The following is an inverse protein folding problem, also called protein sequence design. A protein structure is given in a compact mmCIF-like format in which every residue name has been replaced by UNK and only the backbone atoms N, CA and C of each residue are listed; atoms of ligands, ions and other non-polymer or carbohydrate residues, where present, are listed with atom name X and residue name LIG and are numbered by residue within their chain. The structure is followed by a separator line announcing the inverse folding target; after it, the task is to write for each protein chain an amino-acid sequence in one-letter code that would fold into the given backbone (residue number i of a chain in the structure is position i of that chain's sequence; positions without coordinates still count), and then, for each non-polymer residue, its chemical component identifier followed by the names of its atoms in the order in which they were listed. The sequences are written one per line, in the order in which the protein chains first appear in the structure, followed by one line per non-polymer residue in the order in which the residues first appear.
data_IF_807013040706
#
_entry.id   IF_807013040706
#
_cell.length_a   1.000
_cell.length_b   1.000
_cell.length_c   1.000
_cell.angle_alpha   90.00
_cell.angle_beta   90.00
_cell.angle_gamma   90.00
#
_symmetry.space_group_name_H-M   'P 1'
#
loop_
_entity.id
_entity.type
_entity.pdbx_description
1 polymer ?
#
# COMPACT_ATOMS: atom_id res chain seq x y z
N UNK A 1 -25.37 2.89 -20.11
CA UNK A 1 -25.45 2.12 -19.10
C UNK A 1 -24.59 2.70 -17.55
N UNK A 2 -24.02 3.54 -18.01
CA UNK A 2 -23.88 4.35 -16.50
C UNK A 2 -24.58 5.25 -15.71
N UNK A 3 -25.44 5.83 -16.68
CA UNK A 3 -26.27 6.61 -16.72
C UNK A 3 -27.13 6.83 -15.08
N UNK A 4 -27.40 5.38 -14.33
CA UNK A 4 -27.51 5.16 -12.94
C UNK A 4 -26.77 5.59 -11.83
N UNK A 5 -24.95 5.44 -12.01
CA UNK A 5 -24.34 5.59 -11.66
C UNK A 5 -23.87 6.81 -11.08
N UNK A 6 -24.47 7.98 -12.59
CA UNK A 6 -23.85 9.32 -12.08
C UNK A 6 -24.60 9.96 -11.26
N UNK A 7 -25.85 9.24 -11.00
CA UNK A 7 -26.33 9.68 -9.39
C UNK A 7 -25.55 9.85 -8.38
N UNK A 8 -24.39 9.53 -7.85
CA UNK A 8 -23.39 9.84 -6.91
C UNK A 8 -22.70 10.87 -7.34
N UNK A 9 -22.35 11.74 -8.39
CA UNK A 9 -21.78 12.71 -8.71
C UNK A 9 -23.00 13.97 -7.62
N UNK A 10 -22.25 14.93 -7.15
CA UNK A 10 -22.67 16.30 -6.25
C UNK A 10 -23.47 17.12 -7.54
N UNK A 11 -24.37 17.74 -7.07
CA UNK A 11 -25.48 19.17 -7.73
C UNK A 11 -23.68 19.86 -8.42
N UNK A 12 -24.04 20.37 -9.33
CA UNK A 12 -23.03 21.00 -10.60
C UNK A 12 -21.89 20.36 -10.88
N UNK A 13 -21.76 19.15 -10.69
CA UNK A 13 -20.86 18.10 -11.58
C UNK A 13 -21.72 17.16 -11.85
N UNK A 14 -21.65 17.31 -13.78
CA UNK A 14 -22.10 16.62 -14.89
C UNK A 14 -21.01 15.26 -15.47
N UNK A 15 -21.59 14.16 -15.63
CA UNK A 15 -20.62 13.35 -16.31
C UNK A 15 -20.30 13.89 -17.80
N UNK A 16 -19.17 14.15 -18.05
CA UNK A 16 -18.34 14.74 -19.36
C UNK A 16 -18.45 13.24 -20.08
N UNK A 17 -18.65 13.32 -21.85
CA UNK A 17 -18.54 12.36 -22.26
C UNK A 17 -16.96 13.01 -23.53
N UNK A 18 -16.13 11.53 -23.37
CA UNK A 18 -14.77 11.72 -24.24
C UNK A 18 -14.55 10.17 -24.63
N UNK A 19 -12.79 9.98 -24.79
CA UNK A 19 -12.13 8.98 -25.06
C UNK A 19 -11.57 9.09 -24.06
N UNK A 20 -11.91 8.03 -22.91
CA UNK A 20 -10.66 7.71 -21.76
C UNK A 20 -9.07 7.87 -22.36
N UNK A 21 -8.55 7.88 -21.42
CA UNK A 21 -6.97 7.82 -21.61
C UNK A 21 -6.89 6.25 -21.91
N UNK A 22 -6.09 6.40 -23.04
CA UNK A 22 -5.37 4.70 -23.48
C UNK A 22 -4.53 3.82 -22.00
N UNK A 23 -5.11 2.41 -22.38
CA UNK A 23 -4.20 1.89 -21.31
C UNK A 23 -2.51 2.33 -21.41
N UNK A 24 -1.67 2.17 -20.51
CA UNK A 24 -0.69 1.73 -20.20
C UNK A 24 0.05 0.60 -21.18
N UNK A 25 1.37 0.76 -22.16
CA UNK A 25 2.13 0.05 -22.92
C UNK A 25 2.43 -1.20 -22.33
N UNK A 26 2.83 -0.90 -21.12
CA UNK A 26 3.44 -2.03 -19.91
C UNK A 26 3.65 -1.20 -18.52
N UNK A 27 3.48 -2.20 -17.27
CA UNK A 27 3.45 -1.56 -16.20
C UNK A 27 5.23 -2.01 -15.31
N UNK A 28 6.15 -1.75 -16.73
CA UNK A 28 7.36 -2.23 -16.23
C UNK A 28 8.15 -0.86 -16.39
N UNK A 29 9.61 -0.88 -16.97
CA UNK A 29 10.01 -0.03 -17.21
C UNK A 29 9.71 1.22 -18.03
N UNK A 30 8.77 1.66 -18.78
CA UNK A 30 8.28 2.34 -19.92
C UNK A 30 6.69 2.98 -19.17
N UNK A 31 6.36 2.66 -17.77
CA UNK A 31 4.93 3.49 -16.92
C UNK A 31 5.31 4.80 -17.23
N UNK A 32 4.69 5.12 -17.10
CA UNK A 32 4.50 6.65 -16.87
C UNK A 32 3.50 6.76 -16.39
N UNK A 33 3.81 7.94 -15.11
CA UNK A 33 2.15 8.22 -14.12
C UNK A 33 1.38 9.22 -15.18
N UNK A 34 0.15 9.00 -14.50
CA UNK A 34 -0.63 9.47 -15.38
C UNK A 34 -0.56 10.88 -15.18
N UNK A 35 -1.30 11.91 -16.09
CA UNK A 35 -1.54 13.38 -16.06
C UNK A 35 -2.70 13.82 -15.44
N UNK A 36 -2.79 14.32 -13.79
CA UNK A 36 -4.07 14.59 -13.96
C UNK A 36 -4.58 16.30 -14.25
N UNK A 37 -5.41 16.28 -14.81
CA UNK A 37 -5.55 17.70 -15.69
C UNK A 37 -6.78 18.80 -15.44
N UNK A 38 -7.87 18.04 -14.72
CA UNK A 38 -9.07 18.67 -14.22
C UNK A 38 -9.74 17.70 -12.77
N UNK A 39 -9.91 18.22 -11.94
CA UNK A 39 -10.23 17.82 -10.87
C UNK A 39 -11.68 18.62 -10.15
N UNK A 40 -12.49 18.57 -10.88
CA UNK A 40 -13.85 18.95 -10.47
C UNK A 40 -14.68 18.87 -9.24
N UNK A 41 -14.16 17.74 -8.86
CA UNK A 41 -14.57 17.51 -7.05
C UNK A 41 -14.00 18.79 -6.26
N UNK A 42 -12.52 18.82 -6.61
CA UNK A 42 -11.76 19.58 -5.45
C UNK A 42 -11.97 20.97 -5.81
N UNK A 43 -12.57 21.29 -7.00
CA UNK A 43 -12.65 22.76 -7.17
C UNK A 43 -14.12 23.30 -6.76
N UNK A 44 -14.89 22.03 -6.67
CA UNK A 44 -16.37 22.63 -5.86
C UNK A 44 -16.22 22.44 -4.51
N UNK A 45 -15.32 21.62 -3.55
CA UNK A 45 -15.24 21.74 -2.34
C UNK A 45 -13.83 21.89 -2.15
N UNK A 46 -13.36 22.63 -2.04
CA UNK A 46 -11.98 23.95 -1.83
C UNK A 46 -12.10 23.99 -0.44
N UNK A 47 -11.19 23.81 0.46
CA UNK A 47 -11.01 24.14 1.46
C UNK A 47 -9.82 24.97 1.60
N UNK A 48 -9.88 26.43 2.67
CA UNK A 48 -9.07 27.12 2.85
C UNK A 48 -7.02 26.41 3.28
N UNK A 49 -7.29 25.82 3.11
CA UNK A 49 -5.83 25.21 3.34
C UNK A 49 -5.25 24.50 2.40
N UNK A 50 -6.28 24.17 1.38
CA UNK A 50 -5.97 23.79 -0.18
C UNK A 50 -4.77 25.14 -0.37
N UNK A 51 -4.94 26.07 -0.56
CA UNK A 51 -4.68 27.26 -1.19
C UNK A 51 -3.11 27.59 -0.79
N UNK A 52 -2.21 26.73 0.28
CA UNK A 52 -1.27 26.42 0.63
C UNK A 52 -0.54 25.15 0.23
N UNK A 53 -1.47 24.45 0.30
CA UNK A 53 -0.87 22.54 -0.22
C UNK A 53 -0.38 22.73 -1.47
N UNK A 54 0.66 22.04 -1.57
CA UNK A 54 1.30 21.44 -3.03
C UNK A 54 1.97 19.81 -2.78
N UNK A 55 1.46 18.93 -3.30
CA UNK A 55 1.86 17.86 -3.62
C UNK A 55 2.41 17.46 -4.77
N UNK A 56 4.03 17.24 -4.91
CA UNK A 56 4.66 17.01 -5.88
C UNK A 56 4.69 15.14 -5.96
N UNK A 57 4.22 14.48 -7.25
CA UNK A 57 3.48 13.01 -6.91
C UNK A 57 5.00 12.53 -6.99
N UNK A 58 5.67 12.57 -8.30
CA UNK A 58 6.74 11.92 -8.62
C UNK A 58 8.23 11.74 -7.82
N UNK A 59 8.34 12.62 -7.00
CA UNK A 59 9.05 12.67 -5.41
C UNK A 59 8.04 12.10 -3.74
N UNK A 60 7.13 12.34 -4.02
CA UNK A 60 5.96 12.11 -3.38
C UNK A 60 5.66 12.96 -1.82
N UNK A 61 6.59 14.38 -2.29
CA UNK A 61 6.76 15.26 -1.46
C UNK A 61 5.65 15.95 -1.28
N UNK A 62 4.60 16.92 0.41
CA UNK A 62 3.83 17.94 0.66
C UNK A 62 4.44 18.59 0.91
N UNK A 63 4.15 20.00 0.37
CA UNK A 63 4.32 21.15 0.77
C UNK A 63 3.44 21.95 1.52
N UNK A 64 3.37 22.72 2.37
CA UNK A 64 2.37 24.16 2.51
C UNK A 64 3.02 24.96 2.68
N UNK A 65 2.65 26.08 2.11
CA UNK A 65 2.77 27.44 2.02
C UNK A 65 4.59 27.31 1.36
N UNK A 66 4.88 26.69 0.94
CA UNK A 66 6.74 26.36 -0.43
C UNK A 66 7.12 25.72 0.74
N UNK A 67 6.86 25.10 2.26
CA UNK A 67 7.82 24.32 2.93
C UNK A 67 7.29 22.74 2.85
N UNK A 68 8.32 21.99 2.68
CA UNK A 68 7.76 20.63 2.33
C UNK A 68 8.07 20.00 3.92
N UNK A 69 6.67 19.35 4.19
CA UNK A 69 6.86 18.22 5.12
C UNK A 69 7.53 17.86 5.79
N UNK A 70 7.63 17.64 6.95
CA UNK A 70 8.42 16.47 7.29
C UNK A 70 7.88 14.98 7.12
N UNK A 71 6.98 14.47 7.37
CA UNK A 71 6.48 13.30 7.14
C UNK A 71 5.42 13.46 6.29
N UNK A 72 4.85 11.71 6.29
CA UNK A 72 3.40 11.80 5.81
C UNK A 72 2.24 10.79 6.48
N UNK A 73 1.00 10.73 6.21
CA UNK A 73 0.41 10.08 7.32
C UNK A 73 0.49 8.38 6.75
N UNK A 74 0.89 8.08 5.61
CA UNK A 74 1.39 6.68 5.30
C UNK A 74 2.81 6.39 6.23
N UNK A 75 3.75 7.27 6.29
CA UNK A 75 4.96 6.86 7.15
C UNK A 75 4.77 6.67 8.28
N UNK A 76 3.60 7.74 8.93
CA UNK A 76 3.17 7.65 10.11
C UNK A 76 2.20 6.26 10.45
N UNK A 77 1.43 5.73 9.73
CA UNK A 77 1.36 4.54 9.62
C UNK A 77 1.75 2.99 9.78
N UNK A 78 3.31 3.10 8.95
CA UNK A 78 3.72 2.09 8.93
C UNK A 78 5.28 2.27 9.98
N UNK A 79 5.34 3.42 10.60
CA UNK A 79 6.84 3.85 11.43
C UNK A 79 6.96 2.40 12.56
N UNK A 80 5.69 1.23 12.73
CA UNK A 80 5.61 0.57 13.92
C UNK A 80 5.62 -1.15 13.41
N UNK A 81 5.92 -1.27 11.95
CA UNK A 81 5.86 -2.51 11.45
C UNK A 81 7.22 -2.56 11.41
N UNK A 82 7.56 -4.53 11.28
CA UNK A 82 8.55 -4.42 11.26
C UNK A 82 9.27 -4.48 9.64
N UNK A 83 10.22 -4.34 9.09
CA UNK A 83 10.46 -3.75 7.84
C UNK A 83 10.34 -5.71 7.77
N UNK A 84 10.00 -5.83 5.93
CA UNK A 84 10.42 -7.30 5.28
C UNK A 84 11.74 -7.60 5.58
N UNK A 85 12.24 -8.86 5.18
CA UNK A 85 13.25 -9.45 5.50
C UNK A 85 13.26 -10.37 4.48
N UNK A 86 13.60 -9.61 3.32
CA UNK A 86 13.59 -11.33 1.86
C UNK A 86 14.24 -11.96 2.40
N UNK A 87 15.36 -12.07 2.68
CA UNK A 87 16.23 -13.33 2.77
C UNK A 87 15.65 -14.70 4.00
N UNK A 88 15.27 -13.62 5.03
CA UNK A 88 14.29 -14.98 5.67
C UNK A 88 12.76 -15.49 5.55
N UNK A 89 11.96 -13.92 4.62
CA UNK A 89 11.23 -14.93 3.33
C UNK A 89 11.76 -16.11 2.74
N UNK A 90 12.39 -16.04 1.78
CA UNK A 90 13.30 -17.15 1.03
C UNK A 90 13.29 -18.19 2.22
N UNK A 91 14.19 -18.27 3.24
CA UNK A 91 14.68 -19.34 3.74
C UNK A 91 13.23 -19.87 4.99
N UNK A 92 12.08 -19.19 5.10
CA UNK A 92 10.84 -19.95 5.41
C UNK A 92 10.01 -20.78 4.26
N UNK A 93 10.11 -20.06 2.83
CA UNK A 93 9.96 -20.91 1.82
C UNK A 93 10.32 -22.37 1.99
N UNK A 94 11.68 -22.49 1.94
CA UNK A 94 12.56 -23.67 1.65
C UNK A 94 12.53 -24.58 2.85
N UNK A 95 12.35 -24.37 3.69
CA UNK A 95 12.03 -24.80 4.90
C UNK A 95 10.31 -25.15 5.08
N UNK A 96 9.77 -24.82 4.42
CA UNK A 96 8.23 -25.01 4.77
C UNK A 96 7.88 -26.37 4.83
N UNK A 97 6.75 -26.94 5.62
CA UNK A 97 6.03 -28.26 6.11
C UNK A 97 4.84 -28.34 4.55
N UNK A 98 4.13 -27.37 4.38
CA UNK A 98 3.25 -27.01 3.95
C UNK A 98 3.08 -27.14 2.56
N UNK A 99 4.14 -26.68 2.04
CA UNK A 99 4.20 -27.30 0.10
C UNK A 99 5.83 -27.37 0.25
N UNK A 100 6.47 -27.87 -0.77
CA UNK A 100 7.33 -28.47 -0.86
C UNK A 100 8.39 -27.34 -1.64
N UNK A 101 9.66 -27.42 -1.85
CA UNK A 101 10.46 -26.77 -2.73
C UNK A 101 11.33 -27.77 -3.57
N UNK A 102 11.50 -26.83 -5.15
CA UNK A 102 11.06 -25.48 -5.39
C UNK A 102 9.44 -25.25 -5.07
N UNK A 103 9.05 -24.21 -5.48
CA UNK A 103 7.49 -23.70 -6.05
C UNK A 103 7.89 -23.43 -7.45
N UNK A 104 6.71 -23.88 -8.04
CA UNK A 104 6.64 -23.42 -10.10
C UNK A 104 6.98 -22.17 -10.04
N UNK A 105 6.52 -20.96 -9.19
CA UNK A 105 6.67 -19.77 -9.80
C UNK A 105 8.05 -19.24 -9.33
N UNK A 106 9.07 -20.29 -9.22
CA UNK A 106 10.30 -19.80 -8.80
C UNK A 106 11.84 -20.92 -9.13
N UNK A 107 11.31 -21.51 -10.33
CA UNK A 107 12.09 -22.31 -11.59
C UNK A 107 12.15 -21.57 -12.68
N UNK A 108 13.11 -21.97 -13.20
CA UNK A 108 13.21 -21.51 -15.09
C UNK A 108 13.10 -22.81 -15.83
N UNK A 109 11.78 -21.97 -16.87
CA UNK A 109 11.70 -23.01 -18.04
C UNK A 109 10.60 -23.85 -17.42
N UNK A 110 9.82 -23.46 -16.53
CA UNK A 110 8.50 -24.34 -16.28
C UNK A 110 8.39 -24.83 -17.63
N UNK A 111 7.77 -26.16 -17.81
CA UNK A 111 6.50 -26.36 -19.46
C UNK A 111 5.25 -27.99 -18.40
N UNK A 112 4.31 -27.51 -18.61
CA UNK A 112 3.44 -28.49 -18.59
C UNK A 112 3.99 -29.92 -19.39
N UNK A 113 3.29 -31.03 -18.78
CA UNK A 113 3.51 -32.14 -19.32
C UNK A 113 2.43 -32.91 -19.78
N UNK A 114 1.97 -32.52 -20.62
CA UNK A 114 0.24 -32.81 -20.77
C UNK A 114 0.29 -33.79 -21.51
N UNK A 115 0.58 -34.85 -22.78
CA UNK A 115 0.69 -35.43 -23.61
C UNK A 115 1.74 -36.76 -23.35
N UNK A 116 3.26 -36.26 -23.76
CA UNK A 116 3.98 -36.82 -23.73
C UNK A 116 5.34 -37.50 -22.40
N UNK A 117 5.49 -38.84 -22.02
CA UNK A 117 6.39 -38.50 -20.54
C UNK A 117 7.91 -38.73 -21.25
N UNK A 118 7.64 -38.81 -22.51
CA UNK A 118 9.35 -38.08 -22.96
C UNK A 118 10.07 -36.62 -22.83
N UNK A 119 8.83 -35.71 -22.38
CA UNK A 119 9.22 -34.42 -21.86
C UNK A 119 10.11 -34.11 -20.65
N UNK A 120 9.83 -35.56 -19.76
CA UNK A 120 10.48 -36.29 -18.60
C UNK A 120 11.59 -36.71 -18.84
N UNK A 121 12.90 -36.03 -18.74
CA UNK A 121 14.32 -36.54 -18.40
C UNK A 121 15.05 -36.33 -17.13
N UNK A 122 16.35 -37.00 -17.43
CA UNK A 122 16.76 -36.76 -16.18
C UNK A 122 17.78 -35.43 -15.87
N UNK A 123 17.38 -34.97 -17.09
CA UNK A 123 18.68 -34.05 -17.17
C UNK A 123 17.92 -32.45 -16.61
N UNK A 124 16.45 -32.70 -16.19
CA UNK A 124 15.97 -31.70 -16.22
C UNK A 124 14.66 -31.37 -15.09
N UNK A 125 14.85 -31.09 -13.93
CA UNK A 125 13.27 -31.14 -12.62
C UNK A 125 12.17 -31.05 -13.22
N UNK A 126 11.76 -32.42 -12.26
CA UNK A 126 9.91 -32.28 -12.51
C UNK A 126 9.54 -32.38 -11.26
N UNK A 127 7.88 -31.51 -11.32
CA UNK A 127 7.10 -31.85 -10.34
C UNK A 127 6.05 -31.38 -10.79
N UNK A 128 4.84 -32.16 -9.32
CA UNK A 128 3.83 -32.28 -9.47
C UNK A 128 2.74 -31.40 -8.43
N UNK A 129 2.16 -30.34 -9.12
CA UNK A 129 1.43 -29.31 -8.55
C UNK A 129 0.47 -29.50 -8.31
N UNK A 130 -0.77 -29.23 -7.48
CA UNK A 130 -1.97 -29.56 -6.90
C UNK A 130 -2.60 -28.09 -6.34
N UNK A 131 -3.71 -27.52 -6.74
CA UNK A 131 -4.46 -26.76 -6.17
C UNK A 131 -3.21 -25.69 -6.40
N UNK A 132 -2.39 -24.95 -7.10
CA UNK A 132 -1.20 -24.06 -7.20
C UNK A 132 -0.31 -24.40 -6.33
N UNK A 133 -0.34 -25.64 -5.40
CA UNK A 133 0.60 -26.22 -4.39
C UNK A 133 1.60 -26.71 -5.31
N UNK A 134 3.24 -26.94 -4.85
CA UNK A 134 3.73 -28.05 -5.05
C UNK A 134 3.95 -29.15 -4.46
N UNK A 135 3.63 -30.38 -4.70
CA UNK A 135 3.27 -31.27 -3.66
C UNK A 135 4.42 -32.28 -3.64
N UNK A 136 4.91 -32.44 -4.54
CA UNK A 136 6.59 -33.41 -4.79
C UNK A 136 7.08 -32.81 -6.24
N UNK A 137 8.59 -32.96 -5.60
CA UNK A 137 9.92 -32.38 -6.89
C UNK A 137 10.39 -33.89 -6.78
N UNK A 138 11.62 -33.47 -7.88
CA UNK A 138 12.38 -33.85 -8.37
C UNK A 138 13.61 -32.74 -8.99
N UNK A 139 14.55 -33.00 -8.03
CA UNK A 139 15.63 -31.44 -8.61
C UNK A 139 16.33 -32.36 -10.32
N UNK A 140 16.68 -31.61 -11.15
CA UNK A 140 17.76 -31.64 -12.00
C UNK A 140 19.06 -32.91 -11.50
N UNK A 141 19.25 -33.92 -12.57
CA UNK A 141 20.28 -34.80 -12.06
C UNK A 141 19.95 -35.58 -10.53
N UNK A 142 18.91 -35.88 -10.48
CA UNK A 142 18.81 -36.62 -9.02
C UNK A 142 18.39 -37.88 -9.36
N UNK A 143 17.98 -38.39 -10.66
CA UNK A 143 18.32 -39.91 -11.15
C UNK A 143 19.42 -39.89 -12.26
N UNK A 144 19.67 -41.53 -12.41
CA UNK A 144 20.42 -41.70 -13.66
C UNK A 144 20.14 -41.39 -14.86
N UNK A 145 21.24 -40.76 -15.83
CA UNK A 145 20.77 -40.20 -17.22
C UNK A 145 20.06 -41.58 -18.09
N UNK A 146 20.06 -42.59 -17.78
CA UNK A 146 19.07 -43.76 -18.39
C UNK A 146 17.46 -44.14 -17.97
N UNK A 147 17.52 -42.96 -17.10
CA UNK A 147 15.53 -43.14 -16.35
C UNK A 147 14.95 -42.52 -17.49
N UNK A 148 13.93 -43.66 -17.99
CA UNK A 148 12.45 -43.08 -18.42
C UNK A 148 12.01 -42.41 -17.85
N UNK A 149 11.17 -41.30 -18.48
CA UNK A 149 10.16 -40.63 -17.72
C UNK A 149 9.05 -41.51 -17.21
N UNK A 150 8.77 -42.46 -17.51
CA UNK A 150 7.89 -43.45 -16.57
C UNK A 150 8.81 -43.66 -15.01
N UNK A 151 9.81 -44.13 -14.88
CA UNK A 151 10.55 -44.12 -13.60
C UNK A 151 10.65 -42.70 -12.34
N UNK A 152 10.58 -41.48 -13.71
CA UNK A 152 10.87 -40.06 -13.19
C UNK A 152 9.62 -40.00 -12.15
N UNK A 153 8.11 -40.49 -13.29
CA UNK A 153 7.49 -40.09 -12.83
C UNK A 153 6.44 -40.91 -11.72
N UNK A 154 6.77 -42.54 -11.56
CA UNK A 154 6.79 -43.31 -10.77
C UNK A 154 7.03 -42.43 -9.34
N UNK A 155 9.10 -42.17 -9.50
CA UNK A 155 9.73 -41.52 -8.07
C UNK A 155 8.75 -40.41 -7.79
N UNK A 156 8.18 -39.73 -8.69
CA UNK A 156 7.46 -38.48 -7.86
C UNK A 156 6.04 -38.72 -7.49
N UNK A 157 5.74 -39.34 -8.13
CA UNK A 157 3.80 -40.42 -7.23
C UNK A 157 4.43 -40.81 -6.21
N UNK A 158 5.37 -41.43 -6.07
CA UNK A 158 5.69 -42.10 -4.66
C UNK A 158 6.52 -40.56 -3.52
N UNK A 159 6.95 -40.10 -3.79
CA UNK A 159 7.10 -38.83 -3.00
C UNK A 159 5.88 -37.70 -2.85
N UNK A 160 4.73 -37.81 -3.77
CA UNK A 160 3.28 -36.99 -3.34
C UNK A 160 2.85 -38.22 -2.37
N UNK A 161 2.78 -39.12 -2.19
CA UNK A 161 1.89 -39.93 -1.16
C UNK A 161 2.51 -39.62 0.41
N UNK A 162 3.46 -39.43 0.31
CA UNK A 162 4.66 -38.72 1.84
C UNK A 162 4.06 -37.91 1.84
N UNK A 163 3.59 -36.57 1.36
CA UNK A 163 3.08 -35.39 1.52
C UNK A 163 1.89 -35.13 2.49
N UNK A 164 2.05 -35.02 3.42
CA UNK A 164 0.85 -34.88 4.24
C UNK A 164 -0.41 -33.79 3.53
N UNK A 165 -1.91 -33.70 3.68
CA UNK A 165 -3.03 -33.29 2.39
C UNK A 165 -2.87 -33.44 1.27
N UNK A 166 -2.14 -34.57 0.65
CA UNK A 166 -2.02 -34.47 -0.89
C UNK A 166 -3.51 -35.62 -1.09
N UNK A 167 -4.45 -35.75 -1.05
CA UNK A 167 -5.87 -36.24 -1.49
C UNK A 167 -5.59 -35.83 -3.00
N UNK A 168 -5.82 -37.50 -3.74
CA UNK A 168 -6.17 -37.08 -5.12
C UNK A 168 -7.45 -36.55 -5.73
N UNK A 169 -6.91 -35.13 -6.26
CA UNK A 169 -7.75 -34.16 -7.10
C UNK A 169 -7.20 -34.12 -8.24
N UNK A 170 -8.65 -33.82 -9.09
CA UNK A 170 -8.58 -34.18 -10.45
C UNK A 170 -7.33 -32.49 -11.35
N UNK A 171 -7.44 -31.93 -10.45
CA UNK A 171 -6.62 -30.79 -10.80
C UNK A 171 -4.73 -31.14 -10.50
N UNK A 172 -4.48 -32.20 -10.33
CA UNK A 172 -2.91 -32.35 -10.72
C UNK A 172 -2.40 -32.15 -11.81
N UNK A 173 -1.19 -30.83 -11.77
CA UNK A 173 -0.50 -30.90 -13.16
C UNK A 173 1.40 -31.59 -12.75
N UNK A 174 1.97 -31.90 -13.53
CA UNK A 174 2.85 -32.58 -13.96
C UNK A 174 3.42 -31.09 -14.36
N UNK A 175 5.51 -30.77 -14.05
CA UNK A 175 5.59 -29.83 -14.52
C UNK A 175 7.09 -30.45 -14.94
N UNK A 176 8.42 -30.26 -15.90
CA UNK A 176 9.23 -30.18 -16.00
C UNK A 176 10.03 -28.62 -15.67
N UNK A 177 11.20 -28.81 -15.42
CA UNK A 177 11.80 -27.31 -15.18
C UNK A 177 13.17 -27.82 -15.35
N UNK A 178 14.31 -26.44 -15.94
CA UNK A 178 15.55 -26.74 -15.92
C UNK A 178 16.12 -26.78 -15.23
N UNK A 179 16.11 -25.47 -14.08
CA UNK A 179 16.65 -25.23 -12.81
C UNK A 179 15.74 -24.51 -11.53
N UNK A 180 16.26 -24.65 -10.56
CA UNK A 180 15.61 -23.61 -9.48
C UNK A 180 16.42 -22.16 -9.57
N UNK A 181 15.39 -21.09 -9.34
CA UNK A 181 16.08 -20.00 -8.97
C UNK A 181 17.10 -19.45 -7.96
N UNK A 182 18.07 -18.55 -8.01
CA UNK A 182 18.92 -18.23 -7.16
C UNK A 182 18.09 -17.21 -6.09
N UNK A 183 18.45 -17.15 -4.57
CA UNK A 183 17.97 -16.15 -4.00
C UNK A 183 17.85 -14.81 -4.50
N UNK A 184 19.32 -14.61 -4.74
CA UNK A 184 19.02 -13.10 -5.92
C UNK A 184 17.63 -12.87 -6.89
N UNK A 185 17.89 -13.71 -8.14
CA UNK A 185 17.22 -14.08 -8.62
C UNK A 185 15.54 -13.68 -8.36
N UNK A 186 15.29 -14.74 -6.80
CA UNK A 186 13.74 -14.62 -6.04
C UNK A 186 13.61 -13.08 -5.63
N UNK A 187 14.32 -12.15 -5.45
CA UNK A 187 14.86 -11.24 -4.97
C UNK A 187 14.34 -10.02 -5.79
N UNK A 188 14.78 -10.42 -7.25
CA UNK A 188 14.73 -9.66 -8.36
C UNK A 188 13.76 -9.24 -9.18
N UNK A 189 13.19 -11.01 -8.92
CA UNK A 189 11.52 -11.49 -9.30
C UNK A 189 10.46 -10.91 -8.41
N UNK A 190 10.76 -10.55 -7.32
CA UNK A 190 9.81 -9.94 -6.11
C UNK A 190 9.99 -8.18 -6.51
N UNK A 191 10.57 -7.74 -6.82
CA UNK A 191 11.41 -6.48 -6.97
C UNK A 191 10.06 -5.51 -7.83
N UNK A 192 10.76 -6.75 -9.14
CA UNK A 192 9.85 -6.92 -10.34
C UNK A 192 8.47 -6.40 -10.56
N UNK A 193 8.04 -7.97 -9.36
CA UNK A 193 6.52 -8.05 -9.54
C UNK A 193 6.13 -7.01 -8.35
N UNK A 194 6.40 -6.20 -7.24
CA UNK A 194 6.20 -5.18 -6.95
C UNK A 194 6.03 -3.97 -7.35
N UNK A 195 6.77 -3.52 -8.30
CA UNK A 195 6.76 -2.52 -9.09
C UNK A 195 5.60 -2.62 -10.69
N UNK A 196 5.88 -3.38 -11.05
CA UNK A 196 4.31 -4.02 -11.56
C UNK A 196 2.74 -3.82 -11.01
N UNK A 197 3.35 -4.03 -9.84
CA UNK A 197 2.04 -4.40 -8.87
C UNK A 197 1.43 -2.51 -8.57
N UNK A 198 2.42 -2.38 -7.77
CA UNK A 198 2.21 -0.74 -8.04
C UNK A 198 2.00 -0.20 -9.00
N UNK A 199 2.59 0.06 -9.97
CA UNK A 199 2.14 0.63 -10.91
C UNK A 199 0.62 0.47 -11.69
N UNK A 200 0.39 -0.51 -11.91
CA UNK A 200 -0.73 -1.12 -11.62
C UNK A 200 -1.89 -0.13 -10.97
N UNK A 201 -1.64 -0.48 -9.75
CA UNK A 201 -2.37 0.53 -8.80
C UNK A 201 -2.57 2.26 -9.14
N UNK A 202 -1.12 2.07 -9.09
CA UNK A 202 -1.49 3.97 -9.47
C UNK A 202 -2.23 4.35 -10.65
N UNK A 203 -2.74 3.20 -12.10
CA UNK A 203 -3.37 3.38 -12.79
C UNK A 203 -4.75 3.19 -12.55
N UNK A 204 -4.92 2.06 -11.52
CA UNK A 204 -6.60 2.40 -11.58
C UNK A 204 -7.06 3.14 -10.26
N UNK A 205 -6.10 3.48 -9.14
CA UNK A 205 -6.44 4.58 -8.62
C UNK A 205 -6.77 5.68 -9.41
N UNK A 206 -6.20 5.97 -10.48
CA UNK A 206 -6.70 7.30 -11.45
C UNK A 206 -7.79 6.79 -12.41
N UNK A 207 -7.89 6.11 -12.35
CA UNK A 207 -9.50 5.26 -13.62
C UNK A 207 -10.31 5.57 -12.41
N UNK A 208 -10.30 5.11 -11.20
CA UNK A 208 -11.57 5.55 -10.14
C UNK A 208 -11.35 7.44 -10.01
N UNK A 209 -10.74 7.96 -9.90
CA UNK A 209 -10.47 9.02 -9.95
C UNK A 209 -11.47 9.60 -10.90
N UNK A 210 -10.83 9.71 -12.32
CA UNK A 210 -11.50 9.88 -13.58
C UNK A 210 -13.46 9.43 -13.10
N UNK A 211 -13.45 8.30 -13.07
CA UNK A 211 -15.05 7.93 -12.83
C UNK A 211 -15.84 8.89 -11.72
N UNK A 212 -14.93 9.06 -10.42
CA UNK A 212 -15.48 9.77 -9.31
C UNK A 212 -15.86 11.46 -9.50
N UNK A 213 -15.43 11.85 -10.60
CA UNK A 213 -14.97 13.09 -10.95
C UNK A 213 -15.89 13.54 -11.97
N UNK A 214 -16.73 12.37 -12.59
CA UNK A 214 -17.41 12.83 -13.77
C UNK A 214 -16.39 12.75 -14.86
N UNK A 215 -15.43 12.27 -14.70
CA UNK A 215 -15.00 12.64 -16.58
C UNK A 215 -14.70 11.01 -17.07
N UNK A 216 -14.09 11.06 -18.75
CA UNK A 216 -14.11 9.93 -19.54
C UNK A 216 -13.36 9.09 -18.31
N UNK A 217 -13.54 7.76 -18.41
CA UNK A 217 -12.71 6.46 -17.82
C UNK A 217 -13.41 5.14 -18.69
N UNK A 218 -11.95 4.20 -18.62
CA UNK A 218 -12.30 3.41 -19.49
C UNK A 218 -13.55 2.27 -18.54
N UNK A 219 -14.81 2.75 -18.53
CA UNK A 219 -15.81 1.43 -18.06
C UNK A 219 -15.67 0.09 -18.19
N UNK A 220 -15.25 -0.20 -19.14
CA UNK A 220 -14.87 -1.72 -19.80
C UNK A 220 -14.04 -2.70 -18.59
N UNK A 221 -13.12 -2.03 -18.07
CA UNK A 221 -12.04 -2.46 -17.44
C UNK A 221 -12.49 -3.38 -16.15
N UNK A 222 -12.41 -4.49 -15.76
CA UNK A 222 -12.70 -5.68 -14.99
C UNK A 222 -12.46 -4.88 -13.94
N UNK A 223 -11.37 -4.09 -13.19
CA UNK A 223 -11.44 -3.25 -11.71
C UNK A 223 -12.25 -2.28 -11.83
N UNK A 224 -12.60 -1.67 -12.47
CA UNK A 224 -13.94 -0.61 -12.81
C UNK A 224 -14.92 -1.24 -12.88
N UNK A 225 -15.44 -2.46 -12.94
CA UNK A 225 -16.87 -3.33 -12.69
C UNK A 225 -16.78 -3.09 -11.29
N UNK A 226 -15.76 -3.59 -10.37
CA UNK A 226 -15.64 -3.59 -8.61
C UNK A 226 -16.15 -2.19 -8.22
N UNK A 227 -15.68 -1.29 -8.86
CA UNK A 227 -15.98 -0.27 -7.92
C UNK A 227 -17.86 0.05 -8.33
N UNK A 228 -18.19 0.02 -9.62
CA UNK A 228 -19.64 0.44 -10.01
C UNK A 228 -20.70 -0.43 -9.49
N UNK A 229 -19.80 -2.04 -8.91
CA UNK A 229 -20.64 -2.70 -8.30
C UNK A 229 -20.70 -2.39 -7.13
N UNK A 230 -19.80 -1.83 -6.39
CA UNK A 230 -19.69 -0.70 -5.17
C UNK A 230 -20.62 0.42 -4.81
N UNK A 231 -20.21 1.05 -6.20
CA UNK A 231 -21.64 2.57 -6.22
C UNK A 231 -23.13 1.87 -5.79
N UNK A 232 -23.40 0.78 -7.02
CA UNK A 232 -24.55 0.57 -7.35
C UNK A 232 -24.95 -0.41 -5.37
N UNK A 233 -24.60 -0.93 -4.74
CA UNK A 233 -25.00 -1.63 -3.90
C UNK A 233 -24.91 -1.04 -2.57
N UNK A 234 -23.64 -0.44 -2.43
CA UNK A 234 -23.20 0.73 -1.12
C UNK A 234 -24.22 2.80 -1.06
N UNK A 235 -23.20 2.90 -2.23
CA UNK A 235 -23.68 4.66 -2.45
C UNK A 235 -25.10 4.57 -2.73
N UNK A 236 -25.79 4.10 -3.94
CA UNK A 236 -27.26 4.47 -4.85
C UNK A 236 -28.19 4.14 -3.94
N UNK A 237 -27.97 3.13 -3.08
CA UNK A 237 -29.26 2.85 -2.05
C UNK A 237 -29.58 3.71 -0.80
N UNK A 238 -28.51 4.90 -0.75
CA UNK A 238 -28.34 5.25 0.73
C UNK A 238 -28.25 7.04 0.00
N UNK A 239 -28.04 7.02 -1.00
CA UNK A 239 -27.87 8.66 -1.81
C UNK A 239 -26.39 8.88 -1.41
N UNK A 240 -25.53 8.36 -1.60
CA UNK A 240 -24.47 8.89 -0.78
C UNK A 240 -23.74 9.61 -1.68
N UNK A 241 -23.15 11.01 -1.88
CA UNK A 241 -22.59 11.42 -3.21
C UNK A 241 -20.45 11.18 -2.79
N UNK A 242 -20.24 11.32 -4.08
CA UNK A 242 -19.23 11.58 -3.56
C UNK A 242 -18.43 12.58 -3.25
N UNK A 243 -18.07 13.48 -2.35
CA UNK A 243 -17.93 14.80 -1.96
C UNK A 243 -16.53 14.94 -2.47
N UNK A 244 -15.14 14.40 -2.32
CA UNK A 244 -13.94 15.03 -3.33
C UNK A 244 -12.87 13.53 -3.48
N UNK A 245 -12.19 13.49 -4.12
CA UNK A 245 -11.06 12.53 -4.70
C UNK A 245 -9.67 13.03 -4.39
N UNK A 246 -8.61 12.43 -4.38
CA UNK A 246 -7.30 12.70 -4.28
C UNK A 246 -7.33 13.88 -3.17
N UNK A 247 -7.57 13.45 -2.03
CA UNK A 247 -7.65 14.93 -1.20
C UNK A 247 -6.17 15.12 -0.65
N UNK A 248 -6.15 16.20 -0.78
CA UNK A 248 -4.62 16.53 -0.40
C UNK A 248 -5.14 17.13 0.96
N UNK A 249 -4.66 16.59 1.79
CA UNK A 249 -4.73 17.56 3.29
C UNK A 249 -3.15 17.62 4.21
N UNK A 250 -3.50 18.72 5.33
CA UNK A 250 -2.09 19.26 5.58
C UNK A 250 -2.40 18.79 7.50
N UNK A 251 -1.81 18.39 7.85
CA UNK A 251 -1.90 18.77 9.74
C UNK A 251 -0.64 19.94 9.87
N UNK A 252 -0.47 20.97 9.94
CA UNK A 252 0.74 21.59 9.83
C UNK A 252 1.44 21.54 11.70
N UNK A 253 0.51 21.52 12.32
CA UNK A 253 1.13 20.91 13.87
C UNK A 253 1.98 19.34 14.30
N UNK A 254 1.57 18.85 13.23
CA UNK A 254 2.12 17.79 12.90
C UNK A 254 3.23 17.57 11.83
N UNK A 255 3.54 18.57 10.92
CA UNK A 255 4.00 18.97 10.04
C UNK A 255 4.28 17.37 9.00
N UNK A 256 3.07 17.18 9.03
CA UNK A 256 2.85 15.96 8.09
C UNK A 256 2.17 16.69 6.79
N UNK A 257 2.03 15.76 5.48
CA UNK A 257 1.05 15.90 4.60
C UNK A 257 0.30 14.27 4.00
N UNK A 258 -0.49 14.27 3.49
CA UNK A 258 -1.20 12.58 3.29
C UNK A 258 -2.35 13.19 2.07
N UNK A 259 -2.82 12.33 1.21
CA UNK A 259 -3.69 12.19 0.26
C UNK A 259 -4.77 11.04 0.29
N UNK A 260 -5.87 11.66 0.57
CA UNK A 260 -7.23 10.64 0.71
C UNK A 260 -7.74 10.20 -0.42
N UNK A 261 -8.08 9.04 -1.17
CA UNK A 261 -8.36 8.87 -2.55
C UNK A 261 -9.75 9.23 -2.63
N UNK A 262 -10.45 9.11 -1.91
CA UNK A 262 -12.00 9.48 -1.87
C UNK A 262 -13.05 9.42 -0.56
N UNK A 263 -13.09 11.07 -0.56
CA UNK A 263 -14.52 11.28 0.39
C UNK A 263 -15.97 11.08 -0.08
N UNK A 264 -16.33 10.64 0.51
CA UNK A 264 -18.18 10.39 0.45
C UNK A 264 -18.62 10.95 1.58
N UNK A 265 -19.74 11.66 0.82
CA UNK A 265 -20.88 12.31 2.15
C UNK A 265 -22.18 11.86 2.12
N UNK A 266 -23.03 11.70 3.28
CA UNK A 266 -24.16 11.00 3.44
C UNK A 266 -25.05 12.19 3.94
N UNK A 267 -25.70 12.33 3.40
CA UNK A 267 -26.83 13.60 3.70
C UNK A 267 -27.62 12.91 4.80
N UNK A 268 -27.79 11.89 5.11
CA UNK A 268 -29.26 11.55 5.73
C UNK A 268 -29.01 11.06 7.14
N UNK A 269 -27.04 10.55 7.37
CA UNK A 269 -26.68 10.75 8.46
C UNK A 269 -25.68 12.18 8.69
N UNK A 270 -25.54 12.88 8.16
CA UNK A 270 -24.64 13.83 7.84
C UNK A 270 -23.86 13.69 8.26
N UNK A 271 -22.67 13.05 7.58
CA UNK A 271 -21.21 12.67 8.17
C UNK A 271 -20.65 12.04 6.52
N UNK A 272 -19.26 12.22 6.83
CA UNK A 272 -18.65 12.16 5.90
C UNK A 272 -18.06 10.45 5.61
N UNK A 273 -17.76 9.10 4.75
CA UNK A 273 -16.65 8.58 4.70
C UNK A 273 -15.54 8.57 4.06
N UNK A 274 -14.71 7.83 4.64
CA UNK A 274 -13.19 7.77 3.83
C UNK A 274 -13.42 6.44 2.90
N UNK A 275 -12.85 6.47 1.75
CA UNK A 275 -12.72 5.55 0.78
C UNK A 275 -11.39 5.24 0.10
N UNK A 276 -10.93 4.23 0.69
CA UNK A 276 -9.21 4.15 -0.09
C UNK A 276 -9.52 2.78 -0.80
N UNK A 277 -8.74 3.09 -1.98
CA UNK A 277 -8.64 1.98 -3.25
C UNK A 277 -7.67 1.32 -2.46
N UNK A 278 -7.60 0.19 -2.61
CA UNK A 278 -6.10 -1.29 -3.02
C UNK A 278 -6.62 -1.48 -4.48
N UNK A 279 -5.30 -2.36 -4.62
CA UNK A 279 -5.27 -3.21 -5.73
C UNK A 279 -4.41 -4.33 -5.54
N UNK A 280 -4.90 -5.56 -4.08
CA UNK A 280 -4.05 -6.25 -3.79
C UNK A 280 -4.90 -7.93 -4.25
N UNK A 281 -4.38 -8.74 -4.75
CA UNK A 281 -4.81 -9.75 -4.71
C UNK A 281 -4.91 -10.74 -2.69
N UNK A 282 -4.02 -10.22 -2.34
CA UNK A 282 -4.09 -10.45 -0.82
C UNK A 282 -4.85 -9.68 0.25
N UNK A 283 -5.65 -8.82 0.23
CA UNK A 283 -5.86 -7.75 1.28
C UNK A 283 -7.22 -8.45 1.93
N UNK A 284 -7.73 -9.26 2.04
CA UNK A 284 -8.67 -10.27 2.56
C UNK A 284 -8.03 -11.06 3.60
N UNK A 285 -7.22 -11.95 2.84
CA UNK A 285 -5.85 -12.58 3.77
C UNK A 285 -5.29 -12.26 4.96
N UNK A 286 -4.64 -10.48 4.57
CA UNK A 286 -3.97 -9.76 5.33
C UNK A 286 -4.53 -8.95 6.21
N UNK A 287 -5.88 -8.88 6.30
CA UNK A 287 -6.50 -8.06 7.24
C UNK A 287 -6.11 -8.44 8.97
N UNK A 288 -5.37 -9.28 9.12
CA UNK A 288 -5.20 -9.94 10.61
C UNK A 288 -3.67 -11.17 9.94
N UNK A 289 -2.54 -11.19 11.20
CA UNK A 289 -1.71 -11.61 10.61
C UNK A 289 -2.14 -12.91 11.25
N UNK A 290 -2.02 -14.09 10.81
CA UNK A 290 -2.30 -15.60 10.93
C UNK A 290 -0.73 -15.86 11.57
N UNK A 291 0.02 -15.66 11.63
CA UNK A 291 1.25 -15.90 11.83
C UNK A 291 1.80 -15.33 13.20
N UNK A 292 0.90 -14.64 14.24
CA UNK A 292 0.79 -14.25 15.38
C UNK A 292 2.04 -12.90 15.62
N UNK A 293 2.60 -12.49 14.16
CA UNK A 293 3.38 -11.37 14.10
C UNK A 293 2.75 -10.25 14.56
N UNK A 294 3.44 -9.53 15.85
CA UNK A 294 2.89 -8.18 16.11
C UNK A 294 3.48 -7.32 16.25
N UNK A 295 3.00 -5.92 15.75
CA UNK A 295 4.07 -4.49 15.32
C UNK A 295 4.76 -4.06 16.72
N UNK A 296 5.85 -3.32 16.49
CA UNK A 296 6.56 -3.20 17.22
C UNK A 296 6.16 -1.83 19.10
N UNK A 297 6.46 -1.90 19.57
CA UNK A 297 6.19 -1.29 20.73
C UNK A 297 6.03 0.22 20.61
N UNK A 298 4.61 1.01 20.92
CA UNK A 298 3.63 0.38 21.93
C UNK A 298 3.03 -0.60 21.43
N UNK A 299 2.74 -0.77 19.78
CA UNK A 299 1.48 -1.09 19.75
C UNK A 299 1.88 -2.56 19.29
N UNK A 300 2.09 -3.44 20.06
CA UNK A 300 2.55 -5.13 20.33
C UNK A 300 1.15 -6.13 20.76
N UNK A 301 0.07 -5.01 20.70
CA UNK A 301 -1.69 -5.55 20.68
C UNK A 301 -2.21 -5.81 18.97
N UNK A 302 -1.85 -5.04 18.32
CA UNK A 302 -1.97 -4.70 16.91
C UNK A 302 -1.19 -5.87 16.19
N UNK A 303 -1.53 -6.49 15.18
CA UNK A 303 -1.03 -7.22 14.24
C UNK A 303 0.05 -6.69 13.36
N UNK A 304 1.43 -7.22 13.31
CA UNK A 304 2.16 -6.85 12.37
C UNK A 304 1.95 -7.51 11.08
N UNK A 305 0.65 -6.62 10.01
CA UNK A 305 0.22 -6.76 8.96
C UNK A 305 -0.48 -5.59 7.86
N UNK A 306 -0.50 -5.66 7.03
CA UNK A 306 -1.33 -4.50 6.11
C UNK A 306 -2.42 -3.97 6.65
N UNK A 307 -3.56 -4.98 6.74
CA UNK A 307 -4.77 -4.59 7.78
C UNK A 307 -4.78 -3.64 8.96
N UNK A 308 -3.82 -3.83 9.88
CA UNK A 308 -3.52 -3.00 10.92
C UNK A 308 -2.57 -2.14 10.83
N UNK A 309 -2.01 -1.56 9.51
CA UNK A 309 -1.55 -0.05 9.37
C UNK A 309 -2.66 0.53 7.85
N UNK A 310 -3.40 0.22 6.98
CA UNK A 310 -4.86 0.79 6.70
C UNK A 310 -5.36 1.11 7.88
N UNK A 311 -5.46 0.43 9.16
CA UNK A 311 -6.73 1.03 10.46
C UNK A 311 -5.81 2.42 10.44
N UNK A 312 -4.58 2.01 10.75
CA UNK A 312 -4.05 3.52 11.21
C UNK A 312 -3.90 4.85 10.46
N UNK A 313 -3.76 4.24 9.44
CA UNK A 313 -3.74 5.34 8.09
C UNK A 313 -5.23 6.34 7.91
N UNK A 314 -6.08 5.27 8.08
CA UNK A 314 -7.56 5.86 8.22
C UNK A 314 -7.89 6.43 9.44
N UNK A 315 -7.27 5.66 9.99
CA UNK A 315 -7.86 6.90 11.72
C UNK A 315 -6.82 8.43 12.11
N UNK A 316 -5.61 8.01 11.52
CA UNK A 316 -4.96 9.29 11.17
C UNK A 316 -5.74 10.51 10.01
N UNK A 317 -6.17 10.11 9.12
CA UNK A 317 -6.50 10.58 8.41
C UNK A 317 -8.02 11.29 8.91
N UNK A 318 -9.11 10.35 9.61
CA UNK A 318 -10.03 10.99 10.16
C UNK A 318 -9.63 12.02 11.23
N UNK A 319 -8.81 11.59 12.58
CA UNK A 319 -7.95 12.81 13.27
C UNK A 319 -8.21 14.18 13.13
N UNK A 320 -7.42 14.28 11.27
CA UNK A 320 -6.77 15.44 11.02
C UNK A 320 -8.00 15.74 10.31
N UNK A 321 -9.26 15.29 9.81
CA UNK A 321 -10.10 15.26 9.24
C UNK A 321 -11.40 16.45 10.12
N UNK A 322 -11.15 15.52 11.10
CA UNK A 322 -12.57 16.25 12.34
C UNK A 322 -11.70 17.50 12.62
N UNK A 323 -10.31 17.77 13.00
CA UNK A 323 -9.60 18.56 14.02
C UNK A 323 -9.38 19.84 13.18
N UNK A 324 -8.90 19.66 11.50
CA UNK A 324 -8.36 20.80 10.95
C UNK A 324 -9.62 20.82 10.38
N UNK A 325 -10.64 20.31 9.32
CA UNK A 325 -10.96 20.35 8.20
C UNK A 325 -12.86 20.41 8.35
N UNK A 326 -13.01 20.16 9.35
CA UNK A 326 -14.32 20.12 10.32
C UNK A 326 -15.42 19.15 10.07
N UNK A 327 -14.58 18.11 9.37
CA UNK A 327 -15.69 17.04 9.11
C UNK A 327 -16.44 16.34 10.07
N UNK A 328 -17.21 15.53 10.11
CA UNK A 328 -17.48 14.28 11.33
C UNK A 328 -17.68 13.03 10.17
N UNK A 329 -16.52 11.97 10.70
CA UNK A 329 -16.51 11.06 9.76
C UNK A 329 -16.96 9.55 10.73
N UNK A 330 -17.88 8.67 9.14
CA UNK A 330 -18.48 8.06 9.80
C UNK A 330 -17.83 6.44 9.63
N UNK A 331 -17.81 5.73 8.16
CA UNK A 331 -17.14 4.54 8.06
C UNK A 331 -15.70 5.30 7.43
N UNK A 332 -15.04 4.23 8.20
CA UNK A 332 -13.23 4.35 6.69
C UNK A 332 -13.63 2.77 6.06
N UNK A 333 -13.61 2.89 4.68
CA UNK A 333 -13.44 2.19 3.78
C UNK A 333 -12.56 1.55 3.37
N UNK A 334 -12.09 0.34 3.22
CA UNK A 334 -11.09 -0.25 2.39
C UNK A 334 -11.94 -1.20 1.14
N UNK A 335 -11.24 -0.42 -0.28
CA UNK A 335 -11.87 -1.40 -1.27
C UNK A 335 -10.82 -1.84 -2.20
N UNK A 336 -10.56 -3.01 -2.07
CA UNK A 336 -10.11 -4.23 -3.21
C UNK A 336 -10.48 -4.06 -4.18
N UNK A 337 -9.77 -3.41 -5.49
CA UNK A 337 -10.49 -3.16 -6.95
C UNK A 337 -9.75 -4.51 -7.49
N UNK A 338 -9.28 -5.40 -7.10
CA UNK A 338 -8.09 -6.67 -7.99
C UNK A 338 -9.13 -7.69 -8.75
N UNK A 339 -9.09 -7.92 -9.60
CA UNK A 339 -10.09 -8.66 -10.55
C UNK A 339 -10.25 -10.11 -9.68
N UNK A 340 -9.56 -10.93 -9.71
CA UNK A 340 -9.28 -12.03 -9.44
C UNK A 340 -9.65 -12.27 -7.64
N UNK A 341 -9.71 -10.83 -6.83
CA UNK A 341 -9.70 -10.85 -5.37
C UNK A 341 -10.55 -9.70 -4.64
N UNK A 342 -11.68 -9.38 -5.31
CA UNK A 342 -12.26 -7.93 -5.25
C UNK A 342 -12.76 -8.75 -3.30
N UNK A 343 -12.48 -7.03 -2.34
CA UNK A 343 -12.79 -7.01 -1.45
C UNK A 343 -13.09 -5.85 -0.87
N UNK A 344 -14.16 -5.84 -0.14
CA UNK A 344 -14.50 -4.74 0.76
C UNK A 344 -14.99 -4.86 2.14
N UNK A 345 -14.72 -3.91 3.14
CA UNK A 345 -14.61 -4.11 4.24
C UNK A 345 -14.65 -2.44 5.10
N UNK A 346 -15.14 -2.38 5.97
CA UNK A 346 -15.13 -0.86 6.99
C UNK A 346 -13.89 -1.14 8.40
N UNK A 347 -13.24 -0.66 8.53
CA UNK A 347 -12.22 0.04 9.58
C UNK A 347 -12.19 0.28 10.73
N UNK A 348 -11.96 -0.12 12.16
CA UNK A 348 -12.24 0.75 13.40
C UNK A 348 -11.32 1.89 13.40
N UNK A 349 -11.75 2.90 14.11
CA UNK A 349 -10.96 4.15 14.79
C UNK A 349 -10.06 3.37 16.11
N UNK A 350 -9.18 3.64 15.45
CA UNK A 350 -7.72 3.00 16.18
C UNK A 350 -7.55 4.69 17.00
N UNK A 351 -8.41 5.24 18.13
CA UNK A 351 -8.32 6.50 18.70
C UNK A 351 -6.93 6.57 19.47
N UNK A 352 -7.18 5.91 20.64
CA UNK A 352 -6.45 5.79 21.34
C UNK A 352 -4.22 5.58 20.64
N UNK A 353 -4.74 4.48 19.42
CA UNK A 353 -3.27 4.43 18.95
C UNK A 353 -3.11 5.80 18.26
N UNK A 354 -4.04 6.52 17.27
CA UNK A 354 -3.62 7.71 16.66
C UNK A 354 -3.23 8.95 17.67
N UNK A 355 -3.88 9.29 18.83
CA UNK A 355 -3.80 10.10 19.66
C UNK A 355 -2.67 9.93 20.07
N UNK A 356 -2.04 8.61 20.51
CA UNK A 356 -0.40 8.81 20.77
C UNK A 356 0.48 9.13 19.79
N UNK A 357 0.44 8.76 18.76
CA UNK A 357 1.23 9.08 17.17
C UNK A 357 1.16 10.20 17.30
N UNK A 358 0.01 11.26 17.11
CA UNK A 358 -0.20 12.80 16.96
C UNK A 358 0.75 13.28 17.62
N UNK A 359 0.16 13.19 19.38
CA UNK A 359 1.04 14.25 20.17
C UNK A 359 2.17 13.41 20.49
N UNK A 360 2.63 12.40 19.87
CA UNK A 360 4.38 12.33 19.75
C UNK A 360 4.92 13.06 18.65
N UNK A 361 4.04 13.59 17.44
CA UNK A 361 4.85 14.03 16.21
C UNK A 361 4.56 14.76 16.79
N UNK A 362 3.62 15.74 17.28
CA UNK A 362 3.67 17.75 17.74
C UNK A 362 4.87 17.44 19.03
N UNK A 363 5.35 16.88 19.55
CA UNK A 363 5.90 17.08 20.87
C UNK A 363 7.53 16.97 19.63
N UNK A 364 7.32 16.22 18.40
CA UNK A 364 8.72 15.87 17.56
C UNK A 364 8.96 17.09 16.72
N UNK A 365 7.80 17.97 16.61
CA UNK A 365 7.96 19.46 15.52
C UNK A 365 8.01 20.15 15.94
N UNK A 366 7.35 20.36 17.67
CA UNK A 366 7.55 21.06 18.55
C UNK A 366 9.54 20.96 19.06
N UNK A 367 10.14 20.13 19.24
CA UNK A 367 11.46 19.77 19.62
C UNK A 367 12.48 20.28 18.92
N UNK A 368 12.09 20.05 17.26
CA UNK A 368 12.66 20.34 15.66
C UNK A 368 12.80 22.21 16.24
N UNK A 369 11.85 22.67 16.52
CA UNK A 369 11.42 24.19 16.02
C UNK A 369 12.77 25.04 17.34
N UNK A 370 12.76 24.32 18.56
CA UNK A 370 13.34 24.73 19.48
C UNK A 370 15.17 24.30 19.01
N UNK A 371 14.79 22.97 18.87
CA UNK A 371 16.56 22.65 18.08
C UNK A 371 17.09 23.48 17.31
N UNK A 372 16.76 24.33 16.02
CA UNK A 372 16.35 25.54 15.47
C UNK A 372 16.90 27.03 16.32
N UNK A 373 15.84 27.18 17.25
CA UNK A 373 16.32 28.30 18.24
C UNK A 373 17.54 28.40 18.66
N UNK A 374 18.37 27.13 19.01
CA UNK A 374 19.39 27.15 19.92
C UNK A 374 20.54 27.44 18.82
N UNK A 375 20.44 26.82 18.10
CA UNK A 375 21.47 27.16 16.99
C UNK A 375 20.72 27.52 15.68
N UNK A 376 20.21 28.60 15.29
CA UNK A 376 19.88 29.24 14.24
C UNK A 376 20.70 29.26 12.88
N UNK A 377 21.95 29.02 13.11
CA UNK A 377 22.67 29.35 12.11
C UNK A 377 23.38 28.02 11.38
N UNK A 378 23.32 27.13 11.91
CA UNK A 378 23.45 25.37 11.44
C UNK A 378 22.20 24.95 11.28
N UNK A 379 20.87 24.89 12.49
CA UNK A 379 19.76 24.54 11.94
C UNK A 379 18.74 25.03 11.33
N UNK A 380 18.85 26.05 10.49
CA UNK A 380 18.07 27.24 10.05
C UNK A 380 17.95 26.18 8.43
N UNK A 381 17.08 25.71 8.02
CA UNK A 381 17.18 25.89 6.20
C UNK A 381 17.31 26.92 5.69
N UNK A 382 18.26 26.78 4.76
CA UNK A 382 18.78 28.62 3.49
C UNK A 382 17.55 28.64 2.66
N UNK A 383 16.95 27.49 2.18
CA UNK A 383 16.01 27.36 1.14
C UNK A 383 14.30 27.83 1.50
N UNK A 384 13.99 27.60 2.88
CA UNK A 384 12.79 27.70 3.46
C UNK A 384 12.45 28.32 4.68
N UNK A 385 13.89 28.53 5.79
CA UNK A 385 13.65 29.44 6.78
C UNK A 385 12.85 28.44 7.96
N UNK A 386 12.69 26.79 7.67
CA UNK A 386 12.48 26.19 8.68
C UNK A 386 13.31 24.97 8.48
N UNK A 387 13.00 24.08 10.43
CA UNK A 387 14.17 23.26 10.70
C UNK A 387 14.81 22.67 9.61
N UNK A 388 16.20 22.24 9.54
CA UNK A 388 17.08 21.52 8.87
C UNK A 388 16.73 19.86 9.28
N UNK A 389 15.49 18.88 9.01
CA UNK A 389 15.03 18.26 9.02
C UNK A 389 16.02 17.36 7.61
N UNK A 390 16.71 16.15 7.73
CA UNK A 390 17.81 15.19 6.85
C UNK A 390 18.40 16.29 6.32
N UNK A 391 18.85 17.38 6.89
CA UNK A 391 19.97 18.35 6.81
C UNK A 391 20.82 17.89 5.14
N UNK A 392 20.82 18.51 4.55
CA UNK A 392 21.81 18.66 2.73
C UNK A 392 23.06 19.67 3.05
N UNK A 393 23.99 19.62 2.38
CA UNK A 393 24.45 20.95 1.80
C UNK A 393 24.19 21.05 0.41
N UNK A 394 24.53 22.22 0.13
CA UNK A 394 24.07 22.67 -1.53
C UNK A 394 25.78 23.27 -1.99
N UNK A 395 25.42 22.97 -3.00
CA UNK A 395 26.71 23.54 -3.81
C UNK A 395 27.89 24.91 -3.18
N UNK A 396 26.53 26.32 -3.66
CA UNK A 396 27.38 26.98 -2.42
C UNK A 396 27.90 26.88 -1.24
N UNK A 397 27.68 25.72 -0.30
CA UNK A 397 28.05 25.61 1.25
C UNK A 397 26.83 25.93 2.01
N UNK A 398 25.82 26.27 1.60
CA UNK A 398 24.64 26.08 2.33
C UNK A 398 23.58 25.36 3.11
N UNK A 399 23.47 25.47 4.06
CA UNK A 399 22.37 23.84 4.72
C UNK A 399 21.23 24.27 3.95
N UNK A 400 20.35 23.34 3.44
CA UNK A 400 19.09 23.60 3.14
C UNK A 400 18.02 21.26 3.91
N UNK A 401 17.27 21.67 4.01
CA UNK A 401 16.45 20.39 4.05
C UNK A 401 16.51 19.70 2.66
N UNK A 402 16.86 17.93 2.78
CA UNK A 402 16.64 17.25 1.92
C UNK A 402 15.49 17.43 0.88
N UNK A 403 14.38 17.83 0.77
CA UNK A 403 12.95 17.69 0.34
C UNK A 403 13.14 19.04 -0.32
N UNK A 404 13.20 20.00 0.24
CA UNK A 404 12.98 21.37 -0.41
C UNK A 404 14.29 21.35 -1.79
N UNK A 405 15.31 21.15 -1.29
CA UNK A 405 16.71 20.47 -2.58
C UNK A 405 15.78 19.76 -3.41
N UNK A 406 15.33 18.80 -3.47
CA UNK A 406 14.50 18.00 -4.49
C UNK A 406 13.32 18.49 -5.06
N UNK A 407 12.64 19.31 -4.70
CA UNK A 407 11.51 20.11 -5.28
C UNK A 407 12.12 20.69 -6.05
N UNK A 408 13.31 21.90 -5.46
CA UNK A 408 13.81 22.93 -6.24
C UNK A 408 14.97 22.15 -7.48
N UNK A 409 14.75 20.77 -7.58
CA UNK A 409 15.88 20.08 -8.36
C UNK A 409 17.54 20.25 -8.85
N UNK A 410 17.87 20.87 -6.94
CA UNK A 410 18.95 20.94 -6.52
C UNK A 410 20.56 20.28 -6.25
N UNK A 411 21.28 20.55 -6.78
CA UNK A 411 22.39 19.37 -6.56
C UNK A 411 22.56 19.46 -4.94
N UNK A 412 22.91 18.56 -4.60
CA UNK A 412 23.35 18.23 -3.10
C UNK A 412 23.98 17.09 -2.04
N UNK A 413 24.97 17.10 -0.79
CA UNK A 413 25.45 16.56 -1.00
C UNK A 413 24.86 16.25 1.03
N UNK A 414 24.42 14.89 1.47
CA UNK A 414 23.96 14.95 2.54
C UNK A 414 25.01 15.33 3.72
N UNK A 415 24.52 16.02 4.56
CA UNK A 415 24.98 16.93 5.80
C UNK A 415 25.33 16.12 6.82
N UNK A 416 25.74 14.81 7.29
CA UNK A 416 25.55 14.24 8.52
C UNK A 416 26.22 14.47 9.76
N UNK A 417 27.00 15.48 9.98
CA UNK A 417 28.05 16.44 10.84
C UNK A 417 26.69 17.29 11.23
N UNK A 418 25.43 18.34 10.63
CA UNK A 418 24.66 18.57 10.72
C UNK A 418 23.21 17.55 11.43
N UNK A 419 23.17 16.51 10.49
CA UNK A 419 21.38 15.46 10.54
C UNK A 419 21.93 14.94 12.15
N UNK A 420 23.54 14.52 12.61
CA UNK A 420 23.94 14.22 13.91
C UNK A 420 23.38 15.47 15.01
N UNK A 421 23.97 16.29 15.36
CA UNK A 421 23.67 17.07 15.65
C UNK A 421 22.62 17.63 16.47
N UNK A 422 21.43 17.72 14.49
CA UNK A 422 20.21 18.47 14.84
C UNK A 422 19.55 17.55 15.61
N UNK A 423 19.82 16.11 15.23
CA UNK A 423 18.69 14.50 15.65
C UNK A 423 19.16 15.11 17.43
N UNK A 424 20.56 15.25 17.78
CA UNK A 424 20.36 15.35 19.13
C UNK A 424 20.07 15.96 19.86
N UNK A 425 20.36 17.21 19.33
CA UNK A 425 19.42 18.67 20.19
C UNK A 425 17.87 18.42 19.89
N UNK A 426 17.18 17.79 19.42
CA UNK A 426 16.21 17.34 19.14
C UNK A 426 15.94 16.12 20.21
N UNK A 427 16.55 15.15 20.19
CA UNK A 427 16.66 14.36 21.60
C UNK A 427 16.33 14.59 22.81
N UNK A 428 17.00 15.43 22.93
CA UNK A 428 17.51 16.37 24.43
C UNK A 428 16.30 17.37 24.46
N UNK A 429 15.50 17.82 23.74
CA UNK A 429 14.43 18.80 23.94
C UNK A 429 13.30 18.13 23.66
N UNK A 430 13.37 17.00 23.48
CA UNK A 430 11.68 16.43 23.16
C UNK A 430 10.80 15.45 24.24
N UNK A 431 9.86 16.09 24.60
CA UNK A 431 8.95 15.78 25.89
C UNK A 431 8.53 13.90 25.72
N UNK A 432 8.74 13.55 26.86
CA UNK A 432 8.10 11.85 26.69
C UNK A 432 6.83 11.98 26.79
N UNK A 433 6.46 11.23 25.07
CA UNK A 433 4.92 10.94 25.44
C UNK A 433 4.74 9.57 25.92
N UNK A 434 3.53 9.54 26.84
CA UNK A 434 2.93 8.39 27.23
C UNK A 434 1.99 8.21 26.36
N UNK A 435 1.83 6.73 25.73
CA UNK A 435 0.94 5.89 25.21
C UNK A 435 -0.82 5.56 26.39
N UNK A 436 -1.99 5.59 25.81
CA UNK A 436 -2.72 5.60 26.61
C UNK A 436 -2.68 3.83 27.11
N UNK A 437 -3.58 4.11 28.42
CA UNK A 437 -3.75 2.45 28.96
C UNK A 437 -4.09 1.71 27.99
N UNK A 438 -3.64 0.39 28.16
CA UNK A 438 -4.08 -0.60 27.65
C UNK A 438 -6.09 -1.08 27.67
N UNK A 439 -6.33 -0.60 28.70
CA UNK A 439 -7.52 -0.22 28.48
C UNK A 439 -8.79 0.19 27.81
N UNK A 440 -8.24 1.48 27.35
CA UNK A 440 -8.24 2.30 26.12
C UNK A 440 -8.61 1.83 24.61
N UNK A 441 -7.49 0.99 24.31
CA UNK A 441 -7.39 0.24 23.04
C UNK A 441 -8.44 -0.64 23.06
N UNK A 442 -9.10 0.04 21.79
CA UNK A 442 -10.02 -1.34 21.44
C UNK A 442 -9.66 -2.56 20.81
N UNK A 443 -10.38 -3.92 20.75
CA UNK A 443 -10.32 -4.98 20.15
C UNK A 443 -10.10 -4.83 18.70
N UNK A 444 -9.26 -3.44 18.06
CA UNK A 444 -9.37 -3.85 16.76
C UNK A 444 -10.03 -5.36 15.63
N UNK A 445 -9.13 -6.29 16.05
CA UNK A 445 -9.84 -7.90 15.35
C UNK A 445 -11.20 -8.12 15.14
N UNK A 446 -11.63 -7.71 16.70
CA UNK A 446 -13.31 -7.90 16.54
C UNK A 446 -14.14 -6.99 15.76
N UNK A 447 -13.44 -5.94 15.57
CA UNK A 447 -14.30 -4.77 14.79
C UNK A 447 -13.89 -4.65 13.23
N UNK A 448 -12.92 -5.33 12.95
CA UNK A 448 -12.84 -5.57 11.38
C UNK A 448 -14.02 -6.80 11.14
N UNK A 449 -14.86 -6.41 10.11
CA UNK A 449 -15.73 -7.65 9.34
C UNK A 449 -14.96 -8.85 8.66
N UNK A 450 -15.27 -9.80 9.14
CA UNK A 450 -14.25 -11.19 8.06
C UNK A 450 -14.73 -10.83 6.57
N UNK A 451 -15.56 -10.98 6.26
CA UNK A 451 -15.85 -10.76 5.12
C UNK A 451 -17.61 -9.85 4.61
N UNK A 452 -17.24 -9.07 3.88
CA UNK A 452 -18.20 -7.87 3.65
C UNK A 452 -17.98 -6.54 4.46
N UNK A 453 -18.94 -5.66 3.16
CA UNK A 453 -19.23 -4.26 4.40
C UNK A 453 -20.20 -4.34 5.03
N UNK A 454 -20.67 -4.46 6.06
CA UNK A 454 -21.83 -4.00 7.13
C UNK A 454 -22.65 -3.36 6.16
N UNK A 455 -24.16 -3.20 5.96
CA UNK A 455 -24.27 -2.14 5.89
C UNK A 455 -23.89 -0.25 6.29
N UNK A 456 -22.96 0.27 5.91
CA UNK A 456 -22.87 1.76 6.42
C UNK A 456 -23.18 2.51 7.71
N UNK A 457 -22.65 2.23 8.51
CA UNK A 457 -23.18 2.53 9.97
C UNK A 457 -23.68 3.72 10.38
#
# INVERSE_FOLDING_TARGET
MLSDLDAVLPEGVERQHGVPPPPPVDFEDNFTLPVHSTKPLQELHTHPLDASLVFYEGPHIYTDEGVPTSGSVTYLAHQYQKPFDPSKGISAMKNSRSQKWPRLEYVIDARPVTIAIQDLTSERGAMIVCGGKTIAVLNPHSMESSASGEDILSVLRASRMQTPGSEATDDEEVHSFERVMTDQEIMDFWTLKGKIASNTGTEYHYMCELFLNGLPCRWWDPEMQILFDFVRNHMLPRGIFVWNTEKEIVCRDADIGGSIDAILWDPQNNVHHILDFKRSDKLAGDMHNNFRGKMEAPFTHLDDCRGASYCLQLSIYQYILERDYGFSIGDRILLSIHPDAPFVTSVPYLYAETDFIMRKQFALVQARRSAMELDSVMFRCSLTNAPTVDAVRLEDGSIAMEKAAIVRELDYTPAMDVRVAFDNAVKENMPIVAPAPAAECINWKRRVPAEGCPPFV
#
